data_IF_330814982256
#
_entry.id   IF_330814982256
#
_cell.length_a   1.000
_cell.length_b   1.000
_cell.length_c   1.000
_cell.angle_alpha   90.00
_cell.angle_beta   90.00
_cell.angle_gamma   90.00
#
_symmetry.space_group_name_H-M   'P 1'
#
loop_
_entity.id
_entity.type
_entity.pdbx_description
1 polymer ?
#
# COMPACT_ATOMS: atom_id res chain seq x y z
N UNK A 1 -0.54 10.11 17.89
CA UNK A 1 -1.01 8.80 17.55
C UNK A 1 -1.25 7.90 18.67
N UNK A 2 -2.27 6.66 18.38
CA UNK A 2 -3.04 6.49 19.03
C UNK A 2 -2.50 4.64 18.92
N UNK A 3 -1.97 4.17 20.25
CA UNK A 3 -1.70 2.45 20.18
C UNK A 3 -2.11 1.96 20.05
N UNK A 4 -2.53 0.83 19.32
CA UNK A 4 -3.59 -0.32 19.49
C UNK A 4 -2.87 -1.45 18.82
N UNK A 5 -2.07 -1.89 20.27
CA UNK A 5 -0.94 -3.42 20.30
C UNK A 5 0.19 -3.19 19.10
N UNK A 6 0.34 -3.65 18.05
CA UNK A 6 1.10 -3.39 16.56
C UNK A 6 0.89 -1.88 15.74
N UNK A 7 -0.38 -2.17 15.74
CA UNK A 7 -1.13 -0.58 15.46
C UNK A 7 -0.57 0.41 16.39
N UNK A 8 -0.22 1.80 14.83
CA UNK A 8 -0.62 3.40 15.25
C UNK A 8 -1.67 3.72 14.61
N UNK A 9 -2.33 4.51 15.17
CA UNK A 9 -3.90 5.09 14.40
C UNK A 9 -3.78 6.84 14.75
N UNK A 10 -3.39 7.48 13.88
CA UNK A 10 -3.76 9.04 14.09
C UNK A 10 -5.26 9.24 13.55
N UNK A 11 -5.98 9.93 14.52
CA UNK A 11 -7.16 10.22 14.40
C UNK A 11 -7.35 11.53 13.24
N UNK A 12 -6.64 12.30 13.49
CA UNK A 12 -6.79 13.93 13.04
C UNK A 12 -6.34 13.54 11.20
N UNK A 13 -5.01 12.85 11.24
CA UNK A 13 -4.57 12.31 9.78
C UNK A 13 -5.70 11.22 9.14
N UNK A 14 -6.33 10.39 9.39
CA UNK A 14 -6.99 9.36 9.36
C UNK A 14 -5.65 8.30 8.60
N UNK A 15 -4.91 8.48 9.31
CA UNK A 15 -3.79 7.28 8.86
C UNK A 15 -3.58 6.53 9.87
N UNK A 16 -3.36 4.82 9.09
CA UNK A 16 -3.06 3.64 10.27
C UNK A 16 -2.02 3.27 9.65
N UNK A 17 -1.05 3.00 10.71
CA UNK A 17 0.32 2.17 10.68
C UNK A 17 0.13 1.07 11.57
N UNK A 18 1.07 -0.58 10.71
CA UNK A 18 1.34 -1.40 11.63
C UNK A 18 2.67 -1.59 11.46
N UNK A 19 3.30 -2.14 12.30
CA UNK A 19 4.76 -2.38 12.64
C UNK A 19 5.54 -1.39 11.71
N UNK A 20 4.76 0.21 11.92
CA UNK A 20 5.80 1.34 11.22
C UNK A 20 5.00 1.35 9.81
N UNK A 21 4.67 0.29 9.30
CA UNK A 21 3.73 0.65 7.49
C UNK A 21 2.82 0.83 7.43
N UNK A 22 2.60 2.13 6.72
CA UNK A 22 1.44 2.44 6.36
C UNK A 22 0.16 1.59 6.17
N UNK A 23 -1.23 1.32 6.56
CA UNK A 23 -2.22 0.74 5.95
C UNK A 23 -3.18 1.88 5.22
N UNK A 24 -3.39 1.71 4.20
CA UNK A 24 -4.60 1.97 3.32
C UNK A 24 -5.86 1.20 4.23
N UNK A 25 -7.00 2.04 4.58
CA UNK A 25 -8.14 1.67 4.91
C UNK A 25 -9.23 2.87 4.27
N UNK A 26 -10.01 2.03 4.03
CA UNK A 26 -11.36 2.73 3.52
C UNK A 26 -12.05 3.89 4.51
N UNK A 27 -12.29 5.12 3.52
CA UNK A 27 -13.18 5.95 4.58
C UNK A 27 -14.50 5.08 5.84
N UNK A 28 -14.98 4.41 5.75
CA UNK A 28 -15.84 3.87 6.04
C UNK A 28 -14.98 3.02 7.23
N UNK A 29 -14.09 2.00 6.63
CA UNK A 29 -13.94 1.16 7.75
C UNK A 29 -13.17 2.05 8.94
N UNK A 30 -12.64 2.93 8.29
CA UNK A 30 -11.40 3.93 9.48
C UNK A 30 -12.49 4.61 10.75
N UNK A 31 -13.50 4.84 9.71
CA UNK A 31 -14.91 5.37 10.77
C UNK A 31 -15.19 4.46 11.83
N UNK A 32 -15.49 2.93 11.33
CA UNK A 32 -16.05 2.03 12.09
C UNK A 32 -14.53 1.59 13.19
N UNK A 33 -13.35 1.85 12.53
CA UNK A 33 -12.47 1.84 13.62
C UNK A 33 -11.82 2.94 14.86
N UNK A 34 -12.37 4.46 14.39
CA UNK A 34 -12.19 5.36 14.79
C UNK A 34 -13.35 5.74 15.88
N UNK A 35 -14.44 4.84 15.32
CA UNK A 35 -15.75 4.37 16.56
C UNK A 35 -15.28 3.81 18.07
N UNK A 36 -14.83 2.63 17.60
CA UNK A 36 -14.25 1.27 18.69
C UNK A 36 -13.15 2.33 19.21
N UNK A 37 -12.12 2.54 18.29
CA UNK A 37 -11.26 3.29 19.59
C UNK A 37 -11.89 4.69 20.67
N UNK A 38 -12.73 5.33 20.29
CA UNK A 38 -13.24 6.63 20.58
C UNK A 38 -14.36 5.48 22.23
N UNK A 39 -14.79 4.45 22.08
CA UNK A 39 -15.28 3.53 22.97
C UNK A 39 -14.57 2.72 24.35
N UNK A 40 -13.20 3.09 23.67
CA UNK A 40 -11.57 2.59 24.67
C UNK A 40 -12.44 1.23 25.51
N UNK A 41 -12.54 0.32 24.87
CA UNK A 41 -13.01 -1.06 25.35
C UNK A 41 -14.00 -1.62 25.87
N UNK A 42 -14.73 -0.47 26.00
CA UNK A 42 -16.49 -0.99 25.82
C UNK A 42 -17.27 -1.62 24.27
N UNK A 43 -18.10 -2.69 24.64
CA UNK A 43 -18.47 -3.46 24.08
C UNK A 43 -19.32 -2.02 23.00
N UNK A 44 -19.31 -2.08 21.70
CA UNK A 44 -19.96 -0.94 20.93
C UNK A 44 -21.54 -1.61 20.18
N UNK A 45 -22.47 -1.64 20.40
CA UNK A 45 -23.58 -2.50 19.97
C UNK A 45 -23.38 -1.93 18.28
N UNK A 46 -24.38 -3.18 17.64
CA UNK A 46 -24.21 -3.08 15.91
C UNK A 46 -25.43 -2.16 15.52
N UNK A 47 -26.33 -1.53 16.66
CA UNK A 47 -27.00 0.17 16.44
C UNK A 47 -26.11 1.21 16.41
N UNK A 48 -25.66 1.44 17.42
CA UNK A 48 -24.79 2.22 17.77
C UNK A 48 -23.60 2.42 16.77
N UNK A 49 -22.97 1.31 16.44
CA UNK A 49 -21.88 1.78 15.43
C UNK A 49 -22.26 1.70 14.13
N UNK A 50 -23.93 1.65 13.52
CA UNK A 50 -24.46 1.72 12.52
C UNK A 50 -24.62 3.34 12.13
N UNK A 51 -25.42 3.42 13.59
CA UNK A 51 -25.85 4.86 13.81
C UNK A 51 -24.88 6.43 13.64
N UNK A 52 -23.49 6.02 14.33
CA UNK A 52 -22.65 6.53 14.36
C UNK A 52 -21.82 6.63 13.33
N UNK A 53 -21.41 5.59 12.40
CA UNK A 53 -20.76 5.42 11.19
C UNK A 53 -21.68 5.97 9.77
N UNK A 54 -22.88 5.54 9.79
CA UNK A 54 -23.64 5.93 9.14
C UNK A 54 -25.01 6.20 9.36
N UNK A 55 -24.86 7.57 9.71
CA UNK A 55 -25.98 8.13 10.98
C UNK A 55 -27.23 9.09 9.82
N UNK A 56 -28.48 8.69 9.81
CA UNK A 56 -29.44 8.67 8.92
C UNK A 56 -29.51 8.25 7.67
N UNK A 57 -28.59 6.97 7.70
CA UNK A 57 -28.25 5.86 6.39
C UNK A 57 -28.87 4.09 7.05
N UNK A 58 -30.34 3.77 6.48
CA UNK A 58 -30.45 2.59 6.91
C UNK A 58 -29.21 2.07 5.58
N UNK A 59 -28.87 0.83 6.39
CA UNK A 59 -27.98 -0.04 5.79
C UNK A 59 -28.16 -1.46 5.55
N UNK A 60 -27.44 -1.85 4.73
CA UNK A 60 -27.64 -3.75 4.68
C UNK A 60 -27.21 -4.44 5.91
N UNK A 61 -27.88 -5.65 6.80
CA UNK A 61 -27.14 -5.37 8.22
C UNK A 61 -25.53 -6.66 7.93
N UNK A 62 -25.00 -7.25 6.68
CA UNK A 62 -23.67 -7.76 6.57
C UNK A 62 -22.94 -6.55 6.09
N UNK A 63 -23.11 -5.21 6.24
CA UNK A 63 -22.11 -4.05 6.04
C UNK A 63 -21.26 -3.81 6.91
N UNK A 64 -21.48 -3.90 8.33
CA UNK A 64 -20.77 -3.74 9.35
C UNK A 64 -19.89 -4.88 9.71
N UNK A 65 -20.53 -6.37 9.17
CA UNK A 65 -19.72 -7.20 9.19
C UNK A 65 -18.44 -7.08 8.20
N UNK A 66 -19.14 -6.80 7.01
CA UNK A 66 -17.72 -6.55 5.80
C UNK A 66 -16.86 -5.59 5.97
N UNK A 67 -17.34 -4.70 6.71
CA UNK A 67 -15.91 -3.15 7.40
C UNK A 67 -15.30 -4.22 8.41
N UNK A 68 -15.79 -4.79 9.33
CA UNK A 68 -15.30 -5.75 10.47
C UNK A 68 -13.96 -6.59 9.95
N UNK A 69 -14.44 -7.28 8.90
CA UNK A 69 -13.67 -8.23 8.04
C UNK A 69 -12.48 -8.05 7.59
N UNK A 70 -12.72 -6.18 6.85
CA UNK A 70 -11.50 -5.79 6.26
C UNK A 70 -10.57 -5.49 7.17
N UNK A 71 -11.07 -4.68 8.25
CA UNK A 71 -10.48 -4.06 9.19
C UNK A 71 -9.21 -5.71 10.01
N UNK A 72 -10.10 -6.90 10.19
CA UNK A 72 -9.41 -8.03 10.60
C UNK A 72 -8.17 -8.38 9.93
N UNK A 73 -8.44 -8.36 8.32
CA UNK A 73 -7.70 -8.49 7.35
C UNK A 73 -6.28 -7.84 7.48
N UNK A 74 -6.85 -6.29 7.49
CA UNK A 74 -5.52 -5.03 7.47
C UNK A 74 -4.80 -5.37 8.54
N UNK A 75 -5.38 -5.74 9.69
CA UNK A 75 -4.50 -5.69 11.19
C UNK A 75 -3.86 -7.04 11.47
N UNK A 76 -3.75 -8.08 10.21
CA UNK A 76 -3.29 -9.35 10.48
C UNK A 76 -3.49 -9.93 11.46
N UNK A 77 -4.02 -9.61 13.21
CA UNK A 77 -4.89 -10.18 13.93
C UNK A 77 -6.24 -10.18 14.09
N UNK A 78 -6.95 -11.64 14.51
CA UNK A 78 -8.20 -11.61 14.44
C UNK A 78 -8.77 -11.28 16.12
N UNK A 79 -7.74 -11.00 16.60
CA UNK A 79 -8.07 -10.84 17.91
C UNK A 79 -8.03 -9.73 18.58
N UNK A 80 -7.58 -8.24 17.48
CA UNK A 80 -7.57 -7.26 17.98
C UNK A 80 -9.27 -6.97 17.86
N UNK A 81 -10.18 -6.90 16.93
CA UNK A 81 -11.51 -6.60 17.18
C UNK A 81 -12.69 -7.56 17.50
N UNK A 82 -12.79 -8.11 18.92
CA UNK A 82 -13.57 -8.98 19.35
C UNK A 82 -15.40 -8.74 19.24
N UNK A 83 -16.08 -10.19 18.65
CA UNK A 83 -17.50 -9.68 18.21
C UNK A 83 -17.74 -10.72 19.40
N UNK A 84 -18.65 -9.83 20.19
CA UNK A 84 -19.32 -10.20 21.64
C UNK A 84 -20.96 -10.84 20.99
N UNK A 85 -21.08 -12.22 20.95
CA UNK A 85 -22.35 -12.43 20.52
C UNK A 85 -23.45 -11.25 21.01
N UNK A 86 -24.06 -11.43 20.27
CA UNK A 86 -25.83 -10.61 20.51
C UNK A 86 -25.48 -9.38 21.17
N UNK A 87 -24.34 -8.56 21.30
CA UNK A 87 -23.97 -7.66 22.11
C UNK A 87 -23.47 -6.70 21.09
N UNK A 88 -22.51 -6.88 20.25
CA UNK A 88 -21.66 -6.07 19.02
C UNK A 88 -20.30 -6.04 19.25
N UNK A 89 -19.42 -5.43 18.93
CA UNK A 89 -17.38 -5.23 18.63
C UNK A 89 -17.26 -4.64 19.54
N UNK A 90 -15.98 -5.44 20.11
CA UNK A 90 -14.79 -4.69 20.57
C UNK A 90 -13.50 -4.51 21.21
N UNK A 91 -12.33 -3.30 20.71
CA UNK A 91 -11.68 -3.44 20.60
C UNK A 91 -11.01 -4.09 21.86
N UNK A 92 -10.24 -5.21 21.35
CA UNK A 92 -9.59 -5.76 23.11
C UNK A 92 -8.22 -5.33 22.92
N UNK A 93 -7.64 -4.36 22.34
CA UNK A 93 -6.09 -4.05 22.74
C UNK A 93 -6.31 -3.07 23.42
N UNK A 94 -5.52 -2.61 24.31
CA UNK A 94 -4.52 -1.40 25.28
C UNK A 94 -4.75 -0.57 24.51
N UNK A 95 -5.61 0.78 24.59
CA UNK A 95 -4.78 2.18 24.30
C UNK A 95 -3.85 2.68 25.55
N UNK A 96 -2.56 2.93 24.49
CA UNK A 96 -1.95 3.56 24.98
C UNK A 96 -2.17 5.01 23.94
N UNK A 97 -2.04 6.20 24.60
CA UNK A 97 -1.55 7.35 24.40
C UNK A 97 -0.19 8.09 24.43
N UNK A 98 0.26 7.83 23.42
CA UNK A 98 1.89 8.03 23.62
C UNK A 98 1.87 9.60 23.33
N UNK A 99 2.92 10.69 23.80
CA UNK A 99 3.21 11.75 23.86
C UNK A 99 4.36 12.28 23.18
N UNK A 100 4.52 12.79 21.71
CA UNK A 100 6.07 12.48 20.90
C UNK A 100 7.36 12.56 22.38
N UNK A 101 8.25 12.12 22.45
CA UNK A 101 9.19 11.87 22.99
C UNK A 101 10.49 11.66 22.24
N UNK A 102 11.40 12.69 21.35
CA UNK A 102 12.61 12.48 20.62
C UNK A 102 13.53 12.29 21.07
N UNK A 103 14.05 10.93 20.94
CA UNK A 103 16.22 11.13 20.79
C UNK A 103 16.02 9.46 21.23
N UNK A 104 17.29 8.96 20.53
CA UNK A 104 17.44 7.94 19.84
C UNK A 104 18.15 6.43 20.56
N UNK A 105 17.34 5.26 20.19
CA UNK A 105 18.34 4.03 20.23
C UNK A 105 18.34 3.37 19.41
N UNK A 106 19.30 2.96 19.12
CA UNK A 106 19.73 1.77 18.25
C UNK A 106 18.99 0.54 18.33
N UNK A 107 17.93 0.14 17.44
CA UNK A 107 17.66 -1.60 17.07
C UNK A 107 18.40 -1.97 17.15
N UNK A 108 19.20 -2.72 18.12
CA UNK A 108 19.42 -4.31 18.42
C UNK A 108 18.90 -5.47 17.56
N UNK A 109 19.16 -6.03 16.90
CA UNK A 109 18.46 -6.83 16.35
C UNK A 109 18.33 -8.13 17.22
N UNK A 110 17.07 -8.46 18.16
CA UNK A 110 16.76 -9.54 18.67
C UNK A 110 16.01 -10.96 17.78
N UNK A 111 16.93 -11.82 17.82
CA UNK A 111 15.98 -12.66 16.71
C UNK A 111 14.70 -13.77 17.46
N UNK A 112 14.02 -13.40 16.10
CA UNK A 112 12.70 -13.83 16.33
C UNK A 112 12.40 -15.04 15.04
N UNK A 113 13.03 -16.39 14.80
CA UNK A 113 13.07 -16.88 14.16
C UNK A 113 11.60 -17.58 13.81
N UNK A 114 10.83 -17.00 12.60
CA UNK A 114 9.79 -17.55 12.09
C UNK A 114 9.26 -17.47 10.47
N UNK A 115 10.32 -18.44 10.02
CA UNK A 115 10.22 -19.13 8.94
C UNK A 115 9.19 -18.04 7.10
N UNK A 116 10.26 -17.14 7.16
CA UNK A 116 9.67 -16.77 5.89
C UNK A 116 9.90 -17.42 4.83
N UNK A 117 9.41 -19.02 4.08
CA UNK A 117 9.83 -19.79 2.70
C UNK A 117 9.72 -18.16 1.68
N UNK A 118 11.52 -18.05 1.40
CA UNK A 118 11.51 -16.89 0.05
C UNK A 118 10.58 -17.17 -0.73
N UNK A 119 9.80 -16.18 -1.20
CA UNK A 119 9.07 -15.97 -2.37
C UNK A 119 10.08 -16.90 -3.86
N UNK A 120 9.56 -17.70 -4.33
CA UNK A 120 10.26 -18.28 -5.49
C UNK A 120 10.45 -17.32 -6.42
N UNK A 121 10.01 -16.18 -6.71
CA UNK A 121 9.83 -15.31 -7.52
C UNK A 121 10.85 -14.34 -7.47
N UNK A 122 11.31 -14.11 -6.28
CA UNK A 122 12.06 -12.64 -6.22
C UNK A 122 13.56 -13.14 -6.80
N UNK A 123 13.94 -14.83 -7.31
CA UNK A 123 15.11 -14.94 -7.91
C UNK A 123 14.76 -14.31 -9.20
N UNK A 124 13.51 -13.52 -9.87
CA UNK A 124 13.74 -13.37 -11.41
C UNK A 124 13.65 -12.01 -11.77
N UNK A 125 13.36 -11.04 -9.91
CA UNK A 125 13.50 -9.63 -9.92
C UNK A 125 14.79 -9.57 -10.81
N UNK A 126 14.77 -8.38 -11.63
CA UNK A 126 16.11 -7.84 -12.49
C UNK A 126 16.59 -6.65 -11.52
N UNK A 127 17.67 -6.68 -11.67
CA UNK A 127 18.05 -5.25 -11.07
C UNK A 127 18.87 -4.22 -12.08
N UNK A 128 18.06 -3.44 -12.14
CA UNK A 128 18.29 -2.11 -13.03
C UNK A 128 19.55 -1.01 -13.09
N UNK A 129 20.34 -1.07 -13.57
CA UNK A 129 21.81 -0.41 -12.47
C UNK A 129 22.01 0.77 -13.93
N UNK A 130 21.29 2.06 -13.04
CA UNK A 130 22.46 3.59 -14.17
C UNK A 130 22.97 4.15 -13.50
N UNK A 131 24.65 4.35 -14.10
CA UNK A 131 25.20 4.92 -13.29
C UNK A 131 26.11 5.39 -14.89
N UNK A 132 26.81 6.70 -14.66
CA UNK A 132 27.36 7.35 -15.68
C UNK A 132 29.24 6.79 -15.80
N UNK A 133 29.36 6.60 -14.56
CA UNK A 133 30.80 5.98 -14.76
C UNK A 133 30.78 4.08 -15.30
N UNK A 134 31.34 4.00 -16.33
CA UNK A 134 31.82 2.81 -16.49
C UNK A 134 31.90 1.47 -15.96
N UNK A 135 33.61 2.53 -14.92
CA UNK A 135 34.05 1.20 -14.16
C UNK A 135 32.98 1.03 -13.05
N UNK A 136 32.56 1.55 -12.86
CA UNK A 136 30.85 1.13 -11.57
C UNK A 136 30.02 -0.12 -12.52
N UNK A 137 29.53 0.31 -13.70
CA UNK A 137 28.71 -0.55 -14.57
C UNK A 137 29.21 -2.02 -14.41
N UNK A 138 30.56 -1.72 -15.13
CA UNK A 138 31.13 -3.20 -15.29
C UNK A 138 31.11 -3.81 -13.90
N UNK A 139 32.01 -3.19 -12.85
CA UNK A 139 32.26 -3.69 -11.52
C UNK A 139 30.65 -4.81 -11.04
N UNK A 140 29.71 -3.62 -11.28
CA UNK A 140 28.11 -4.43 -10.91
C UNK A 140 27.94 -4.80 -11.80
N UNK A 141 28.19 -5.12 -13.33
CA UNK A 141 27.84 -6.46 -13.86
C UNK A 141 28.39 -7.49 -14.04
N UNK A 142 29.28 -7.48 -13.34
CA UNK A 142 30.30 -8.77 -12.95
C UNK A 142 29.94 -9.39 -11.58
N UNK A 143 30.06 -8.47 -10.49
CA UNK A 143 29.54 -9.14 -9.30
C UNK A 143 28.05 -9.90 -9.56
N UNK A 144 26.55 -9.05 -9.90
CA UNK A 144 25.46 -9.40 -10.28
C UNK A 144 25.03 -10.34 -10.87
N UNK A 145 26.31 -11.09 -12.52
CA UNK A 145 26.72 -11.88 -13.11
C UNK A 145 27.01 -13.46 -11.97
N UNK A 146 27.83 -13.11 -11.37
CA UNK A 146 28.57 -14.31 -10.25
C UNK A 146 27.49 -14.48 -9.74
N UNK A 147 26.33 -14.19 -8.94
CA UNK A 147 25.48 -14.41 -8.43
C UNK A 147 23.92 -14.66 -9.48
N UNK A 148 24.33 -14.67 -10.43
CA UNK A 148 23.23 -15.16 -11.35
C UNK A 148 21.69 -14.29 -11.41
N UNK A 149 21.96 -13.20 -11.26
CA UNK A 149 21.25 -11.89 -10.88
C UNK A 149 20.59 -11.27 -12.23
N UNK A 150 19.73 -11.75 -12.98
CA UNK A 150 19.05 -10.86 -13.98
C UNK A 150 19.26 -9.38 -13.96
N UNK A 151 19.82 -8.40 -14.78
CA UNK A 151 20.26 -7.43 -14.55
C UNK A 151 20.22 -6.11 -15.80
N UNK A 152 20.20 -5.17 -16.22
CA UNK A 152 20.61 -4.09 -17.12
C UNK A 152 21.20 -3.07 -16.63
N UNK A 153 22.00 -2.38 -17.37
CA UNK A 153 23.06 -1.46 -16.96
C UNK A 153 22.75 -0.11 -17.94
N UNK A 154 22.53 1.09 -17.67
CA UNK A 154 22.26 2.21 -18.50
C UNK A 154 23.26 2.85 -17.79
N UNK A 155 24.19 3.57 -18.99
CA UNK A 155 24.64 5.18 -18.84
C UNK A 155 24.10 6.36 -18.48
N UNK A 156 22.57 6.46 -19.03
CA UNK A 156 22.25 7.70 -18.34
C UNK A 156 20.95 7.59 -17.87
N UNK A 157 19.99 8.04 -17.55
CA UNK A 157 18.85 8.30 -17.40
C UNK A 157 17.78 7.88 -18.48
N UNK A 158 18.19 9.04 -19.33
CA UNK A 158 17.37 9.05 -20.58
C UNK A 158 17.55 7.61 -21.14
N UNK A 159 18.49 6.63 -21.53
CA UNK A 159 18.85 5.48 -21.89
C UNK A 159 17.69 3.85 -21.24
N UNK A 160 17.37 4.65 -19.85
CA UNK A 160 16.26 3.52 -19.12
C UNK A 160 15.26 3.94 -19.60
N UNK A 161 14.55 5.38 -19.43
CA UNK A 161 13.49 5.52 -20.06
C UNK A 161 12.89 5.19 -21.36
N UNK A 162 14.11 4.91 -22.53
CA UNK A 162 13.53 4.85 -24.04
C UNK A 162 13.91 3.20 -23.67
N UNK A 163 14.14 2.45 -22.97
CA UNK A 163 14.59 0.72 -23.17
C UNK A 163 12.96 0.48 -22.88
N UNK A 164 11.90 0.84 -22.57
CA UNK A 164 11.05 0.46 -22.85
C UNK A 164 10.27 -0.50 -21.91
N UNK A 165 10.50 -0.90 -21.08
CA UNK A 165 10.96 -1.94 -19.56
C UNK A 165 9.68 -2.03 -19.48
N UNK A 166 9.04 -3.26 -20.31
CA UNK A 166 8.08 -4.23 -19.76
C UNK A 166 8.07 -4.55 -18.79
N UNK A 167 8.34 -4.59 -17.31
CA UNK A 167 8.74 -5.33 -16.26
C UNK A 167 8.29 -4.72 -14.49
N UNK A 168 6.96 -5.02 -14.69
CA UNK A 168 6.46 -4.55 -13.33
C UNK A 168 7.42 -4.73 -11.93
N UNK A 169 7.95 -5.76 -12.05
CA UNK A 169 8.96 -5.90 -10.39
C UNK A 169 10.31 -6.01 -11.29
N UNK A 170 10.39 -5.00 -11.19
CA UNK A 170 12.32 -4.66 -10.50
C UNK A 170 12.45 -3.68 -9.71
N UNK A 171 14.17 -3.72 -9.48
CA UNK A 171 14.94 -3.28 -8.56
C UNK A 171 15.59 -2.04 -9.18
N UNK A 172 15.82 -0.82 -8.86
CA UNK A 172 16.69 -0.07 -8.99
C UNK A 172 18.01 0.73 -8.67
N UNK A 173 19.08 0.00 -8.92
CA UNK A 173 20.14 0.96 -8.33
C UNK A 173 20.58 2.22 -9.26
N UNK A 174 20.33 3.36 -8.52
CA UNK A 174 20.97 4.59 -8.75
C UNK A 174 21.55 5.34 -8.58
N UNK A 175 22.58 5.96 -9.53
CA UNK A 175 23.92 7.11 -8.69
C UNK A 175 22.67 8.31 -8.43
N UNK A 176 23.55 9.22 -7.91
CA UNK A 176 23.05 10.68 -7.21
C UNK A 176 22.93 11.54 -8.07
N UNK A 177 24.41 11.49 -9.00
CA UNK A 177 25.28 12.13 -9.44
C UNK A 177 25.03 11.99 -10.97
N UNK A 178 23.87 12.20 -12.02
CA UNK A 178 24.32 11.84 -13.35
C UNK A 178 24.32 13.17 -14.23
N UNK A 179 25.08 13.31 -15.29
CA UNK A 179 25.64 14.03 -16.30
C UNK A 179 24.24 15.27 -16.45
N UNK A 180 23.01 14.40 -16.65
CA UNK A 180 21.91 15.41 -17.69
C UNK A 180 20.96 15.72 -16.06
N UNK A 181 20.68 14.59 -15.14
CA UNK A 181 19.66 15.02 -14.44
C UNK A 181 19.81 14.16 -13.09
N UNK A 182 19.38 14.22 -11.79
CA UNK A 182 19.71 13.85 -10.55
C UNK A 182 18.72 12.67 -10.78
N UNK A 183 19.15 11.87 -9.47
CA UNK A 183 18.95 10.10 -9.09
C UNK A 183 17.61 10.82 -7.90
N UNK A 184 17.32 11.62 -7.99
CA UNK A 184 15.88 12.09 -7.01
C UNK A 184 14.85 12.69 -8.02
N UNK A 185 15.16 13.06 -9.58
CA UNK A 185 14.16 13.76 -10.38
C UNK A 185 14.04 12.53 -11.23
N UNK A 186 14.70 11.76 -11.63
CA UNK A 186 14.24 9.81 -11.67
C UNK A 186 13.60 9.27 -11.52
N UNK A 187 13.78 9.39 -10.08
CA UNK A 187 12.55 8.82 -8.79
C UNK A 187 10.99 9.81 -8.87
N UNK A 188 11.06 10.98 -9.30
CA UNK A 188 10.14 11.53 -9.47
C UNK A 188 9.40 11.37 -10.69
N UNK A 189 10.34 11.01 -11.62
CA UNK A 189 9.85 10.88 -12.99
C UNK A 189 8.85 9.36 -13.09
N UNK A 190 9.97 8.26 -12.01
CA UNK A 190 9.24 6.75 -11.83
C UNK A 190 8.13 6.97 -11.20
N UNK A 191 7.77 7.49 -10.36
CA UNK A 191 6.52 8.21 -9.59
C UNK A 191 5.46 8.30 -10.39
N UNK A 192 5.30 9.58 -11.46
CA UNK A 192 4.75 10.43 -12.41
C UNK A 192 4.24 8.70 -13.37
N UNK A 193 5.34 7.96 -13.94
CA UNK A 193 4.49 6.64 -14.65
C UNK A 193 4.21 5.83 -14.01
N UNK A 194 3.99 6.09 -12.24
CA UNK A 194 3.48 5.14 -11.61
C UNK A 194 4.28 3.65 -11.65
N UNK A 195 5.52 3.63 -11.49
CA UNK A 195 6.40 2.40 -11.29
C UNK A 195 6.31 2.42 -10.48
N UNK A 196 6.42 0.90 -9.49
CA UNK A 196 6.43 0.25 -8.49
C UNK A 196 7.94 -0.24 -7.77
N UNK A 197 8.95 0.56 -8.63
CA UNK A 197 10.61 0.04 -8.70
C UNK A 197 10.83 0.28 -7.24
N UNK A 198 11.10 -0.22 -6.27
CA UNK A 198 12.14 0.42 -5.23
C UNK A 198 13.90 0.59 -5.99
N UNK A 199 13.85 2.08 -5.30
CA UNK A 199 15.27 2.19 -5.73
C UNK A 199 16.34 2.58 -4.39
N UNK A 200 17.57 1.96 -4.53
CA UNK A 200 18.63 2.03 -3.91
C UNK A 200 19.83 3.23 -4.06
N UNK A 201 19.98 4.08 -4.31
CA UNK A 201 20.94 5.43 -4.61
C UNK A 201 21.99 4.72 -3.77
N UNK A 202 23.08 5.06 -5.06
CA UNK A 202 24.53 5.09 -4.81
C UNK A 202 24.89 6.60 -5.01
N UNK A 203 25.69 6.85 -4.05
CA UNK A 203 26.44 8.14 -3.84
C UNK A 203 27.93 7.93 -3.85
N UNK A 204 28.64 8.85 -4.50
CA UNK A 204 30.10 8.78 -4.35
C UNK A 204 30.75 9.81 -3.38
N UNK A 205 29.67 10.87 -2.61
CA UNK A 205 30.43 11.68 -1.51
C UNK A 205 29.21 11.84 -0.16
N UNK A 206 29.42 11.74 0.89
CA UNK A 206 28.24 11.28 1.69
C UNK A 206 28.03 13.10 2.34
N UNK A 207 27.65 14.00 1.02
CA UNK A 207 27.25 15.31 1.95
C UNK A 207 25.45 14.97 2.66
N UNK A 208 26.03 15.17 4.13
CA UNK A 208 24.50 15.19 4.75
C UNK A 208 23.26 16.00 4.40
N UNK A 209 22.87 17.16 3.35
CA UNK A 209 22.02 17.34 3.32
C UNK A 209 21.18 16.57 2.39
N UNK A 210 22.03 16.42 1.32
CA UNK A 210 21.29 15.46 0.38
C UNK A 210 20.22 13.90 0.67
N UNK A 211 21.38 13.45 1.67
CA UNK A 211 20.70 12.16 2.01
C UNK A 211 19.44 12.71 3.27
N UNK A 212 19.42 14.04 3.60
CA UNK A 212 18.20 14.27 4.85
C UNK A 212 16.80 14.50 3.57
N UNK A 213 17.70 15.35 2.57
CA UNK A 213 16.28 15.66 1.26
C UNK A 213 15.47 13.97 0.53
N UNK A 214 16.41 13.51 0.85
CA UNK A 214 16.09 12.07 -0.18
C UNK A 214 15.76 11.30 1.02
N UNK A 215 15.39 11.50 2.66
CA UNK A 215 15.19 10.94 3.50
C UNK A 215 13.49 11.31 3.99
N UNK A 216 13.71 12.45 3.73
CA UNK A 216 12.18 13.32 3.33
C UNK A 216 11.69 13.39 2.03
N UNK A 217 12.20 12.61 1.20
CA UNK A 217 10.96 12.42 -0.03
C UNK A 217 10.84 10.52 -0.01
N UNK A 218 11.14 10.02 0.96
CA UNK A 218 10.94 8.60 1.16
C UNK A 218 11.75 7.78 0.27
N UNK A 219 12.87 8.16 -0.42
CA UNK A 219 14.06 7.47 -0.28
C UNK A 219 14.51 6.32 0.82
N UNK A 220 14.23 5.34 0.28
CA UNK A 220 14.15 4.17 1.37
C UNK A 220 15.64 3.65 1.97
N UNK A 221 16.78 3.41 1.21
CA UNK A 221 17.51 2.84 0.87
C UNK A 221 18.84 3.48 0.06
N UNK A 222 20.22 3.46 0.74
CA UNK A 222 21.26 4.12 0.40
C UNK A 222 22.78 3.33 0.47
N UNK A 223 23.05 3.78 -0.76
CA UNK A 223 24.68 2.77 -0.43
C UNK A 223 25.78 4.06 -0.77
N UNK A 224 26.67 3.78 -0.52
CA UNK A 224 28.07 4.99 0.09
C UNK A 224 29.07 4.10 -1.29
N UNK A 225 29.44 4.48 -2.24
CA UNK A 225 30.59 4.30 -3.07
C UNK A 225 31.95 4.66 -2.22
N UNK A 226 32.57 3.85 -2.60
CA UNK A 226 33.13 2.41 -2.80
C UNK A 226 32.17 1.50 -1.58
N UNK A 227 31.18 0.95 -2.45
CA UNK A 227 30.33 -0.06 -1.65
C UNK A 227 31.27 -1.89 -1.28
N UNK A 228 30.88 -2.27 -0.21
CA UNK A 228 31.04 -3.87 -0.15
C UNK A 228 30.45 -4.05 -0.66
N UNK A 229 30.61 -5.91 -1.18
CA UNK A 229 29.84 -6.32 -1.95
C UNK A 229 28.81 -7.08 -1.14
N UNK A 230 29.29 -7.90 -0.05
CA UNK A 230 28.24 -8.46 0.94
C UNK A 230 27.45 -7.81 1.25
N UNK A 231 27.49 -6.12 1.78
CA UNK A 231 26.58 -5.51 1.86
C UNK A 231 25.40 -5.34 0.50
N UNK A 232 26.36 -4.85 -0.12
CA UNK A 232 24.94 -4.74 -1.57
C UNK A 232 24.30 -6.02 -2.02
N UNK A 233 25.10 -7.36 -1.77
CA UNK A 233 23.76 -8.28 -1.96
C UNK A 233 22.85 -8.80 -0.71
N UNK A 234 23.52 -7.91 0.18
CA UNK A 234 22.10 -8.46 1.36
C UNK A 234 21.22 -7.24 1.11
N UNK A 235 21.51 -6.09 0.53
CA UNK A 235 20.32 -4.95 0.42
C UNK A 235 20.28 -5.38 -0.62
N UNK A 236 20.43 -6.18 -1.80
CA UNK A 236 19.76 -6.53 -2.96
C UNK A 236 18.82 -7.27 -2.47
N UNK A 237 19.21 -8.91 -1.91
CA UNK A 237 18.30 -9.41 -1.63
C UNK A 237 16.48 -8.86 -0.74
N UNK A 238 16.95 -7.64 0.02
CA UNK A 238 15.83 -7.61 0.48
C UNK A 238 15.21 -6.93 -0.19
N UNK A 239 15.39 -5.71 -1.35
CA UNK A 239 15.26 -4.92 -2.41
C UNK A 239 13.86 -5.53 -3.23
N UNK A 240 14.81 -6.95 -3.47
CA UNK A 240 14.22 -7.77 -4.71
C UNK A 240 13.10 -8.13 -3.85
N UNK A 241 12.92 -8.77 -2.68
CA UNK A 241 11.83 -9.34 -1.98
C UNK A 241 10.91 -8.42 -2.06
N UNK A 242 11.02 -7.01 -1.75
CA UNK A 242 10.47 -5.86 -2.00
C UNK A 242 9.38 -5.82 -3.20
N UNK A 243 10.63 -5.64 -4.32
CA UNK A 243 9.97 -5.25 -5.85
C UNK A 243 8.92 -6.44 -6.05
N UNK A 244 8.82 -8.03 -5.31
CA UNK A 244 7.98 -8.97 -5.81
C UNK A 244 6.67 -8.17 -4.96
N UNK A 245 6.74 -7.74 -3.66
CA UNK A 245 5.51 -7.30 -3.31
C UNK A 245 5.50 -6.01 -3.90
N UNK A 246 5.57 -4.86 -4.29
CA UNK A 246 4.96 -3.71 -4.59
C UNK A 246 4.68 -3.89 -5.72
N UNK A 247 5.26 -4.97 -6.76
CA UNK A 247 4.98 -5.10 -7.94
C UNK A 247 3.87 -5.96 -8.40
N UNK A 248 3.08 -6.77 -6.98
CA UNK A 248 2.18 -7.51 -7.04
C UNK A 248 1.37 -6.84 -6.81
N UNK A 249 1.36 -5.98 -5.85
CA UNK A 249 0.32 -4.61 -5.39
C UNK A 249 0.21 -4.10 -6.52
N UNK A 250 0.53 -3.26 -6.86
CA UNK A 250 0.66 -2.46 -8.55
C UNK A 250 -0.27 -2.91 -9.81
N UNK A 251 0.32 -4.50 -9.89
CA UNK A 251 -0.41 -5.15 -11.28
C UNK A 251 -1.46 -5.54 -10.28
N UNK A 252 -2.09 -5.80 -9.19
CA UNK A 252 -3.68 -6.14 -8.36
C UNK A 252 -4.37 -4.78 -8.45
N UNK A 253 -3.59 -3.50 -8.35
CA UNK A 253 -4.58 -2.15 -8.20
C UNK A 253 -4.58 -2.07 -9.98
N UNK A 254 -4.03 -2.25 -11.33
CA UNK A 254 -4.24 -1.68 -12.36
C UNK A 254 -5.26 -2.80 -12.77
N UNK A 255 -5.15 -4.57 -12.63
CA UNK A 255 -6.37 -5.19 -12.90
C UNK A 255 -7.33 -5.12 -12.34
N UNK A 256 -8.02 -4.80 -10.67
CA UNK A 256 -8.80 -3.80 -10.39
C UNK A 256 -9.70 -2.15 -11.06
N UNK A 257 -8.40 -1.35 -11.52
CA UNK A 257 -8.39 -0.10 -12.44
C UNK A 257 -9.38 -0.80 -13.61
N UNK A 258 -8.91 -1.75 -14.58
CA UNK A 258 -9.39 -2.13 -15.56
C UNK A 258 -10.33 -2.74 -15.79
N UNK A 259 -10.78 -3.35 -14.79
CA UNK A 259 -12.47 -4.40 -13.90
C UNK A 259 -13.09 -3.16 -14.38
N UNK A 260 -12.40 -1.91 -13.43
CA UNK A 260 -13.66 -0.44 -13.05
C UNK A 260 -14.12 0.85 -14.35
N UNK A 261 -12.67 0.18 -15.22
CA UNK A 261 -13.19 1.07 -16.86
C UNK A 261 -14.23 0.21 -17.39
N UNK A 262 -14.33 -1.34 -17.20
CA UNK A 262 -15.82 -1.48 -17.83
C UNK A 262 -16.98 -1.34 -17.42
N UNK A 263 -17.33 -1.04 -15.96
CA UNK A 263 -18.52 -0.03 -15.85
C UNK A 263 -19.03 0.59 -16.29
N UNK A 264 -20.08 0.81 -16.84
CA UNK A 264 -20.85 2.62 -17.09
C UNK A 264 -20.97 3.34 -15.92
N UNK A 265 -21.41 4.27 -16.62
CA UNK A 265 -21.63 5.94 -15.75
C UNK A 265 -22.50 5.39 -14.99
N UNK A 266 -23.62 4.67 -15.02
CA UNK A 266 -24.72 3.88 -13.94
C UNK A 266 -24.32 3.37 -13.17
N UNK A 267 -23.39 1.99 -13.83
CA UNK A 267 -23.23 1.03 -13.28
C UNK A 267 -22.11 1.89 -11.94
N UNK A 268 -21.16 2.54 -12.24
CA UNK A 268 -20.28 3.50 -10.87
C UNK A 268 -21.06 4.12 -10.17
N UNK A 269 -22.16 4.53 -10.61
CA UNK A 269 -22.77 5.32 -9.48
C UNK A 269 -23.61 4.61 -8.38
N UNK A 270 -24.07 3.56 -9.33
CA UNK A 270 -24.75 2.44 -8.55
C UNK A 270 -23.11 1.53 -7.25
N UNK A 271 -22.06 1.53 -7.72
CA UNK A 271 -20.92 1.07 -7.14
C UNK A 271 -20.47 1.67 -6.02
N UNK A 272 -20.21 2.93 -5.89
CA UNK A 272 -20.44 3.91 -4.98
C UNK A 272 -20.90 3.50 -3.75
N UNK A 273 -22.60 3.46 -4.06
CA UNK A 273 -23.56 3.48 -3.03
C UNK A 273 -23.46 1.84 -2.38
N UNK A 274 -23.21 0.69 -3.25
CA UNK A 274 -22.99 -0.57 -2.77
C UNK A 274 -22.52 -0.45 -1.75
N UNK A 275 -21.18 -0.42 -1.94
CA UNK A 275 -20.02 -0.13 -1.24
C UNK A 275 -19.50 0.60 -0.18
N UNK A 276 -20.57 2.04 0.00
CA UNK A 276 -21.39 2.63 1.17
C UNK A 276 -22.51 1.73 2.29
N UNK A 277 -22.70 0.78 1.53
CA UNK A 277 -23.57 -0.10 1.90
C UNK A 277 -25.62 0.31 1.88
N UNK A 278 -25.57 1.16 1.17
CA UNK A 278 -27.02 1.38 1.14
C UNK A 278 -27.89 0.28 0.25
N UNK A 279 -29.07 0.21 0.89
CA UNK A 279 -29.91 -0.79 0.50
C UNK A 279 -31.09 -1.07 -1.00
N UNK A 280 -31.02 -1.31 -1.98
CA UNK A 280 -31.30 -1.63 -3.27
C UNK A 280 -32.43 -0.52 -2.92
N UNK A 281 -33.28 -0.27 -2.09
CA UNK A 281 -34.15 0.43 -2.06
C UNK A 281 -33.62 2.23 -1.89
N UNK A 282 -32.70 2.38 -1.23
CA UNK A 282 -32.00 3.53 -1.13
C UNK A 282 -31.81 4.02 -2.64
N UNK A 283 -30.60 2.70 -3.02
CA UNK A 283 -29.75 3.23 -4.46
C UNK A 283 -30.97 3.46 -5.26
N UNK A 284 -32.33 2.68 -5.52
CA UNK A 284 -32.69 3.21 -6.37
C UNK A 284 -33.72 4.56 -6.45
N UNK A 285 -34.15 4.93 -5.09
CA UNK A 285 -34.46 6.44 -4.72
C UNK A 285 -33.26 7.45 -4.90
N UNK A 286 -31.92 7.11 -4.70
CA UNK A 286 -31.02 8.55 -4.82
C UNK A 286 -30.98 8.13 -6.25
N UNK A 287 -30.68 7.50 -7.51
CA UNK A 287 -29.92 7.22 -8.65
C UNK A 287 -31.52 7.52 -9.52
N UNK A 288 -32.63 7.28 -9.01
CA UNK A 288 -33.84 7.60 -9.97
C UNK A 288 -34.63 6.38 -10.91
N UNK A 289 -34.38 4.93 -10.21
CA UNK A 289 -33.99 3.53 -10.79
C UNK A 289 -34.98 3.07 -9.50
N UNK A 290 -35.12 1.59 -10.37
CA UNK A 290 -36.39 0.73 -9.73
C UNK A 290 -35.53 -0.24 -9.04
N UNK A 291 -36.23 -0.28 -7.86
CA UNK A 291 -35.16 -2.12 -6.96
C UNK A 291 -35.05 -2.96 -7.79
N UNK A 292 -35.91 -3.50 -8.73
CA UNK A 292 -35.15 -4.38 -9.53
C UNK A 292 -33.92 -4.02 -10.53
N UNK A 293 -34.12 -2.70 -10.88
CA UNK A 293 -33.04 -2.00 -12.20
C UNK A 293 -31.73 -2.37 -10.97
N UNK A 294 -32.20 -1.67 -9.96
CA UNK A 294 -30.70 -1.67 -8.94
C UNK A 294 -30.14 -3.10 -8.68
N UNK A 295 -31.09 -4.22 -8.23
CA UNK A 295 -30.34 -5.23 -7.96
C UNK A 295 -29.33 -6.00 -9.35
N UNK A 296 -30.21 -5.87 -10.71
CA UNK A 296 -29.68 -5.64 -12.34
C UNK A 296 -28.10 -5.24 -12.19
N UNK A 297 -27.99 -3.75 -12.22
CA UNK A 297 -27.09 -3.41 -11.76
C UNK A 297 -26.33 -3.91 -10.55
N UNK A 298 -26.42 -4.17 -9.52
CA UNK A 298 -25.14 -4.48 -8.38
C UNK A 298 -24.76 -5.83 -9.04
N UNK A 299 -25.51 -6.95 -9.48
CA UNK A 299 -25.27 -8.20 -10.25
C UNK A 299 -24.50 -8.00 -11.57
N UNK A 300 -24.33 -7.29 -12.28
CA UNK A 300 -23.31 -6.77 -13.62
C UNK A 300 -22.08 -6.20 -13.17
N UNK A 301 -22.59 -5.25 -11.98
CA UNK A 301 -21.12 -5.08 -11.35
C UNK A 301 -20.34 -5.87 -11.21
N UNK A 302 -20.91 -6.61 -10.15
CA UNK A 302 -20.48 -7.99 -9.34
C UNK A 302 -19.53 -8.80 -10.49
N UNK A 303 -20.78 -9.23 -11.89
CA UNK A 303 -19.81 -10.00 -12.63
C UNK A 303 -18.61 -9.31 -13.46
N UNK A 304 -18.88 -7.88 -13.75
CA UNK A 304 -17.82 -7.09 -14.33
C UNK A 304 -16.49 -6.88 -13.31
N UNK A 305 -16.27 -6.81 -12.52
CA UNK A 305 -16.00 -6.62 -11.29
C UNK A 305 -14.95 -8.14 -10.91
N UNK A 306 -15.35 -8.84 -11.07
CA UNK A 306 -15.15 -10.77 -11.40
C UNK A 306 -15.37 -10.52 -9.77
N UNK A 307 -16.16 -9.96 -8.78
CA UNK A 307 -15.83 -10.31 -7.24
C UNK A 307 -17.11 -11.51 -6.81
N UNK A 308 -16.87 -12.44 -6.15
CA UNK A 308 -17.69 -12.75 -5.27
C UNK A 308 -18.28 -12.66 -4.19
N UNK A 309 -18.15 -11.83 -3.52
CA UNK A 309 -18.34 -10.99 -2.53
C UNK A 309 -18.34 -9.51 -2.41
N UNK A 310 -19.30 -8.94 -1.53
CA UNK A 310 -19.61 -7.61 -1.07
C UNK A 310 -17.92 -7.53 -0.28
N UNK A 311 -17.33 -8.10 0.38
CA UNK A 311 -16.19 -7.88 1.13
C UNK A 311 -14.83 -7.41 -0.34
N UNK A 312 -14.40 -8.45 -1.00
CA UNK A 312 -13.81 -7.70 -2.20
C UNK A 312 -14.41 -6.91 -2.95
N UNK A 313 -15.58 -6.75 -3.10
CA UNK A 313 -15.90 -5.38 -3.80
C UNK A 313 -15.59 -4.00 -3.38
N UNK A 314 -15.89 -3.66 -1.68
CA UNK A 314 -15.32 -2.96 -1.40
C UNK A 314 -13.65 -2.76 -1.12
N UNK A 315 -13.15 -3.75 -0.91
CA UNK A 315 -11.69 -3.96 -0.87
C UNK A 315 -11.18 -3.19 -2.13
N UNK A 316 -11.79 -3.72 -3.48
CA UNK A 316 -11.00 -2.77 -4.76
C UNK A 316 -11.48 -1.76 -4.87
N UNK A 317 -12.47 -1.08 -4.40
CA UNK A 317 -12.88 0.03 -4.17
C UNK A 317 -12.28 0.76 -3.41
N UNK A 318 -11.14 0.00 -1.88
CA UNK A 318 -10.68 0.94 -1.55
C UNK A 318 -9.00 1.15 -2.36
N UNK A 319 -8.80 0.30 -2.93
CA UNK A 319 -7.70 0.62 -4.17
C UNK A 319 -8.00 1.44 -5.29
N UNK A 320 -9.15 1.38 -5.62
CA UNK A 320 -9.75 2.75 -6.53
C UNK A 320 -9.87 4.43 -5.51
N UNK A 321 -9.98 4.49 -4.34
CA UNK A 321 -10.00 5.50 -3.63
C UNK A 321 -8.30 6.21 -3.49
N UNK A 322 -7.74 4.97 -2.97
CA UNK A 322 -6.13 5.40 -2.70
C UNK A 322 -5.50 5.70 -3.69
N UNK A 323 -5.34 5.60 -5.15
CA UNK A 323 -5.03 6.24 -6.04
C UNK A 323 -5.61 7.14 -6.34
N UNK A 324 -6.54 7.76 -6.36
CA UNK A 324 -7.26 9.03 -6.72
C UNK A 324 -6.74 9.82 -5.98
N UNK A 325 -6.79 9.44 -4.59
CA UNK A 325 -6.05 10.53 -3.58
C UNK A 325 -4.97 10.34 -3.45
N UNK A 326 -4.31 9.59 -4.07
CA UNK A 326 -2.16 9.21 -4.39
C UNK A 326 -1.90 10.41 -5.56
N UNK A 327 -3.10 10.57 -6.68
CA UNK A 327 -2.84 11.68 -7.81
C UNK A 327 -2.69 12.60 -7.19
N UNK A 328 -3.86 13.34 -6.49
CA UNK A 328 -4.13 14.29 -5.66
C UNK A 328 -3.52 15.44 -4.68
N UNK A 329 -2.06 14.32 -3.85
CA UNK A 329 -1.18 15.03 -2.86
C UNK A 329 0.31 14.62 -3.82
N UNK A 330 0.27 14.83 -5.88
CA UNK A 330 1.93 14.57 -6.19
C UNK A 330 1.34 16.10 -6.92
#
# INVERSE_FOLDING_TARGET
MIRIGNAQVSLERREVFLDGKPILLGGRAFEVLATLIKAKGRVVGKDELLSQVWAGTVVEDNNLQVQVSLLRKAFGDRGLIQTVPRRGYRLAAEISLDVPCLAPGHPTLGAGADMFEPLKDSANVPVLVVDDDPSVRTALGRLLRSQDIPHQLFASAEALFEAHLETPCACLLLDMHLPETTGLEVQHALRQLGLPWPIVFMTGFGTIPMTVQAMRAGAVEFLTKPFDEDQLLTLLQAVRTRAVVDGRKWHHARQVEAKYQRLTQRERQVFSLVVDGLSHKQIARQIGTSEVTTKVHKKNIMNKMQSRSLVELVAMHNVIEARVEGLASA
#
